data_IF_774109573848
#
_entry.id   IF_774109573848
#
_cell.length_a   1.000
_cell.length_b   1.000
_cell.length_c   1.000
_cell.angle_alpha   90.00
_cell.angle_beta   90.00
_cell.angle_gamma   90.00
#
_symmetry.space_group_name_H-M   'P 1'
#
loop_
_entity.id
_entity.type
_entity.pdbx_description
1 polymer ?
#
# COMPACT_ATOMS: atom_id res chain seq x y z
N UNK A 1 78.97 8.17 -15.05
CA UNK A 1 78.00 7.44 -15.07
C UNK A 1 76.83 7.87 -15.29
N UNK A 2 75.82 7.65 -16.72
CA UNK A 2 75.62 8.30 -17.74
C UNK A 2 74.32 7.35 -17.48
N UNK A 3 73.47 8.33 -16.99
CA UNK A 3 71.65 8.48 -16.39
C UNK A 3 71.01 8.39 -17.86
N UNK A 4 70.16 7.01 -18.10
CA UNK A 4 69.63 7.32 -19.27
C UNK A 4 67.96 7.08 -19.26
N UNK A 5 67.59 8.80 -19.95
CA UNK A 5 66.01 8.88 -19.53
C UNK A 5 65.08 7.57 -20.47
N UNK A 6 63.98 7.37 -19.30
CA UNK A 6 62.71 6.02 -19.79
C UNK A 6 61.79 7.26 -20.38
N UNK A 7 61.92 6.99 -21.89
CA UNK A 7 60.25 7.72 -22.42
C UNK A 7 58.81 7.40 -22.19
N UNK A 8 58.49 8.03 -22.26
CA UNK A 8 56.55 8.22 -22.03
C UNK A 8 55.96 7.37 -22.83
N UNK A 9 55.45 6.51 -21.92
CA UNK A 9 54.67 5.68 -23.20
C UNK A 9 52.90 6.51 -23.27
N UNK A 10 52.89 6.60 -24.82
CA UNK A 10 51.45 7.22 -25.76
C UNK A 10 50.75 5.96 -25.10
N UNK A 11 49.66 6.78 -24.77
CA UNK A 11 48.34 6.38 -24.06
C UNK A 11 47.71 6.90 -25.78
N UNK A 12 47.11 5.73 -26.89
CA UNK A 12 46.13 5.65 -27.04
C UNK A 12 44.62 6.16 -27.45
N UNK A 13 44.44 6.95 -27.33
CA UNK A 13 42.69 7.80 -27.34
C UNK A 13 41.70 6.43 -28.26
N UNK A 14 41.77 5.37 -27.05
CA UNK A 14 40.21 4.76 -27.53
C UNK A 14 39.28 6.10 -27.63
N UNK A 15 38.56 6.04 -28.89
CA UNK A 15 37.04 6.76 -28.71
C UNK A 15 35.70 6.15 -27.88
N UNK A 16 35.40 6.45 -27.39
CA UNK A 16 34.79 6.05 -26.56
C UNK A 16 33.57 6.66 -26.78
N UNK A 17 33.09 6.01 -28.24
CA UNK A 17 31.31 6.63 -28.44
C UNK A 17 30.50 5.94 -27.45
N UNK A 18 29.81 6.86 -26.40
CA UNK A 18 28.63 6.55 -25.52
C UNK A 18 27.98 5.43 -26.46
N UNK A 19 27.49 4.18 -25.88
CA UNK A 19 26.19 3.60 -26.18
C UNK A 19 25.27 4.43 -26.90
N UNK A 20 24.61 4.05 -27.93
CA UNK A 20 23.34 4.48 -28.82
C UNK A 20 22.49 4.26 -27.44
N UNK A 21 22.07 5.45 -27.00
CA UNK A 21 20.45 5.34 -26.43
C UNK A 21 19.73 4.42 -26.71
N UNK A 22 19.30 3.68 -26.33
CA UNK A 22 17.92 2.90 -26.97
C UNK A 22 17.10 3.85 -27.34
N UNK A 23 16.32 3.52 -28.64
CA UNK A 23 15.10 4.27 -29.31
C UNK A 23 14.19 4.90 -28.44
N UNK A 24 13.97 5.72 -28.38
CA UNK A 24 12.73 6.76 -27.72
C UNK A 24 11.11 5.69 -27.85
N UNK A 25 10.74 4.68 -27.13
CA UNK A 25 9.53 4.11 -27.17
C UNK A 25 8.26 5.03 -28.46
N UNK A 26 7.55 5.34 -29.12
CA UNK A 26 6.54 5.56 -30.10
C UNK A 26 5.59 6.49 -28.85
N UNK A 27 5.51 7.60 -29.25
CA UNK A 27 4.63 8.61 -28.21
C UNK A 27 3.26 7.91 -28.11
N UNK A 28 2.73 7.60 -26.97
CA UNK A 28 1.47 7.09 -27.11
C UNK A 28 0.26 8.02 -27.09
N UNK A 29 -0.91 7.66 -27.45
CA UNK A 29 -1.95 8.41 -27.79
C UNK A 29 -3.15 8.26 -26.06
N UNK A 30 -3.77 9.11 -26.06
CA UNK A 30 -5.30 9.08 -25.20
C UNK A 30 -5.99 8.90 -25.91
N UNK A 31 -6.22 7.48 -24.92
CA UNK A 31 -7.74 6.48 -25.30
C UNK A 31 -8.58 5.99 -24.48
N UNK A 32 -9.96 6.17 -24.79
CA UNK A 32 -10.72 5.57 -23.81
C UNK A 32 -11.11 4.31 -23.19
N UNK A 33 -10.93 4.37 -22.09
CA UNK A 33 -11.22 2.81 -21.49
C UNK A 33 -12.92 2.56 -20.76
N UNK A 34 -13.33 1.65 -20.64
CA UNK A 34 -14.45 0.95 -19.72
C UNK A 34 -13.77 1.85 -18.22
N UNK A 35 -14.35 2.35 -17.56
CA UNK A 35 -14.12 2.73 -16.18
C UNK A 35 -15.14 3.03 -15.09
N UNK A 36 -15.10 2.22 -13.96
CA UNK A 36 -16.13 2.24 -12.72
C UNK A 36 -15.20 2.74 -12.22
N UNK A 37 -15.56 3.88 -10.59
CA UNK A 37 -14.34 4.24 -10.11
C UNK A 37 -14.84 4.10 -8.94
N UNK A 38 -16.06 3.17 -8.65
CA UNK A 38 -16.44 2.18 -7.37
C UNK A 38 -16.69 1.33 -7.96
N UNK A 39 -17.49 0.27 -7.33
CA UNK A 39 -18.03 -0.99 -7.96
C UNK A 39 -19.34 -0.75 -8.40
N UNK A 40 -19.55 -2.19 -9.12
CA UNK A 40 -20.72 -2.18 -9.84
C UNK A 40 -22.33 -2.06 -8.98
N UNK A 41 -22.01 -2.18 -7.53
CA UNK A 41 -23.43 -1.81 -6.73
C UNK A 41 -23.49 -1.09 -6.54
N UNK A 42 -22.40 0.16 -6.69
CA UNK A 42 -22.73 1.47 -6.31
C UNK A 42 -23.15 2.21 -7.49
N UNK A 43 -22.03 2.02 -8.77
CA UNK A 43 -22.51 2.98 -9.46
C UNK A 43 -22.42 2.34 -11.03
N UNK A 44 -22.77 2.42 -12.03
CA UNK A 44 -22.96 1.89 -13.44
C UNK A 44 -21.36 2.45 -14.00
N UNK A 45 -20.55 1.74 -14.55
CA UNK A 45 -19.30 2.45 -15.63
C UNK A 45 -19.97 3.30 -16.32
N UNK A 46 -18.70 3.83 -16.65
CA UNK A 46 -18.40 5.29 -17.81
C UNK A 46 -17.28 5.21 -18.45
N UNK A 47 -16.60 5.67 -18.55
CA UNK A 47 -15.45 6.03 -19.55
C UNK A 47 -14.29 6.87 -19.13
N UNK A 48 -13.04 6.50 -18.98
CA UNK A 48 -11.63 7.66 -18.88
C UNK A 48 -11.11 7.52 -19.79
N UNK A 49 -9.98 8.61 -20.38
CA UNK A 49 -9.39 8.69 -21.11
C UNK A 49 -7.89 8.12 -20.20
N UNK A 50 -7.50 7.42 -20.80
CA UNK A 50 -5.95 7.15 -20.09
C UNK A 50 -4.86 8.00 -21.27
N UNK A 51 -4.10 8.47 -20.70
CA UNK A 51 -2.86 9.11 -21.51
C UNK A 51 -1.85 8.24 -21.65
N UNK A 52 -1.44 8.82 -23.29
CA UNK A 52 -0.30 7.72 -23.27
C UNK A 52 -0.07 6.37 -23.65
N UNK A 53 -1.21 6.11 -24.00
CA UNK A 53 -1.48 4.30 -24.37
C UNK A 53 -1.02 4.57 -25.35
N UNK A 54 0.59 3.58 -25.21
CA UNK A 54 0.95 2.67 -26.98
C UNK A 54 0.44 1.95 -28.26
N UNK A 55 0.70 1.91 -28.93
CA UNK A 55 -0.52 0.82 -29.89
C UNK A 55 -0.07 -0.27 -29.64
N UNK A 56 0.54 -0.69 -28.90
CA UNK A 56 0.47 -2.41 -28.38
C UNK A 56 -0.11 -2.36 -27.29
N UNK A 57 -1.28 -1.50 -27.10
CA UNK A 57 -1.89 -1.06 -25.62
C UNK A 57 -1.91 -1.07 -24.47
N UNK A 58 -0.55 -0.91 -24.44
CA UNK A 58 0.37 -0.51 -22.57
C UNK A 58 0.79 1.27 -22.72
N UNK A 59 1.15 1.34 -20.99
CA UNK A 59 1.62 2.61 -21.01
C UNK A 59 3.07 2.65 -20.81
N UNK A 60 3.15 3.72 -20.44
CA UNK A 60 5.30 3.79 -19.70
C UNK A 60 4.45 2.68 -17.92
N UNK A 61 3.74 2.53 -17.41
CA UNK A 61 3.58 2.19 -16.08
C UNK A 61 2.53 0.97 -16.19
N UNK A 62 1.96 0.32 -16.82
CA UNK A 62 1.53 -1.01 -17.01
C UNK A 62 1.48 -1.74 -18.07
N UNK A 63 1.31 -2.58 -18.42
CA UNK A 63 0.86 -3.84 -19.59
C UNK A 63 -0.09 -4.46 -18.86
N UNK A 64 -0.79 -5.47 -20.13
CA UNK A 64 -1.99 -6.17 -19.53
C UNK A 64 -0.89 -7.37 -19.77
N UNK A 65 -1.31 -8.74 -19.00
CA UNK A 65 -1.37 -10.32 -19.43
C UNK A 65 -2.12 -10.29 -20.41
N UNK A 66 -3.78 -10.07 -20.98
CA UNK A 66 -4.02 -10.43 -22.27
C UNK A 66 -4.41 -8.63 -22.74
N UNK A 67 -3.74 -8.69 -24.16
CA UNK A 67 -4.23 -7.73 -24.78
C UNK A 67 -5.54 -7.10 -25.45
N UNK A 68 -5.51 -6.41 -25.11
CA UNK A 68 -7.17 -5.69 -25.59
C UNK A 68 -7.01 -5.41 -27.08
N UNK A 69 -8.28 -5.57 -28.08
CA UNK A 69 -8.57 -5.33 -29.17
C UNK A 69 -9.75 -4.03 -29.19
N UNK A 70 -8.72 -3.04 -29.61
CA UNK A 70 -9.53 -1.81 -29.63
C UNK A 70 -10.62 -1.52 -30.26
N UNK A 71 -11.91 -1.17 -30.05
CA UNK A 71 -13.05 -1.36 -30.81
C UNK A 71 -13.82 0.14 -31.18
N UNK A 72 -13.74 0.50 -32.36
CA UNK A 72 -13.80 1.73 -33.01
C UNK A 72 -12.88 2.91 -32.60
N UNK A 73 -11.65 2.41 -32.30
CA UNK A 73 -10.77 3.33 -31.87
C UNK A 73 -10.35 3.37 -29.70
N UNK A 74 -11.24 2.84 -29.37
CA UNK A 74 -11.19 3.10 -28.05
C UNK A 74 -11.45 1.16 -27.06
N UNK A 75 -10.88 1.35 -25.89
CA UNK A 75 -11.02 0.07 -25.03
C UNK A 75 -12.27 0.30 -24.24
N UNK A 76 -13.61 0.58 -24.63
CA UNK A 76 -14.74 0.44 -24.18
C UNK A 76 -15.82 -0.83 -24.36
N UNK A 77 -16.15 -1.36 -23.55
CA UNK A 77 -16.78 -2.57 -23.09
C UNK A 77 -17.81 -2.52 -22.56
N UNK A 78 -19.04 -3.31 -22.82
CA UNK A 78 -20.26 -3.52 -21.91
C UNK A 78 -19.54 -4.04 -20.99
N UNK A 79 -19.72 -4.34 -19.48
CA UNK A 79 -20.09 -5.20 -18.60
C UNK A 79 -20.25 -6.52 -19.07
N UNK A 80 -20.94 -6.84 -19.68
CA UNK A 80 -20.79 -8.50 -20.03
C UNK A 80 -19.90 -8.94 -21.25
N UNK A 81 -18.92 -8.29 -21.06
CA UNK A 81 -17.61 -8.58 -22.52
C UNK A 81 -16.17 -8.59 -21.18
N UNK A 82 -15.96 -10.16 -21.28
CA UNK A 82 -14.85 -10.35 -20.86
C UNK A 82 -13.40 -9.12 -20.88
N UNK A 83 -13.22 -8.71 -21.75
CA UNK A 83 -12.30 -7.89 -21.76
C UNK A 83 -12.63 -6.77 -20.94
N UNK A 84 -14.14 -6.26 -20.42
CA UNK A 84 -14.30 -5.33 -19.59
C UNK A 84 -13.91 -5.01 -18.22
N UNK A 85 -13.07 -6.40 -17.69
CA UNK A 85 -12.55 -6.32 -16.34
C UNK A 85 -10.79 -5.98 -16.52
N UNK A 86 -10.25 -6.60 -17.44
CA UNK A 86 -8.78 -5.79 -17.41
C UNK A 86 -8.78 -4.83 -18.25
N UNK A 87 -9.89 -3.64 -18.77
CA UNK A 87 -9.84 -2.42 -19.14
C UNK A 87 -10.22 -1.91 -18.13
N UNK A 88 -10.86 -1.83 -17.32
CA UNK A 88 -11.75 -1.19 -16.29
C UNK A 88 -10.23 -0.81 -15.12
N UNK A 89 -9.81 -2.25 -14.17
CA UNK A 89 -8.48 -2.44 -13.92
C UNK A 89 -7.40 -1.51 -14.67
N UNK A 90 -6.89 -1.68 -15.71
CA UNK A 90 -5.71 -0.86 -16.63
C UNK A 90 -5.89 0.54 -16.37
N UNK A 91 -7.54 0.95 -16.98
CA UNK A 91 -7.81 2.51 -16.66
C UNK A 91 -7.59 2.72 -15.19
N UNK A 92 -8.08 2.16 -14.14
CA UNK A 92 -8.10 2.71 -12.74
C UNK A 92 -6.53 3.10 -11.98
N UNK A 93 -5.95 2.00 -12.45
CA UNK A 93 -4.29 1.56 -12.35
C UNK A 93 -3.52 2.44 -12.34
N UNK A 94 -3.60 2.97 -13.70
CA UNK A 94 -3.07 4.43 -14.48
C UNK A 94 -3.53 5.31 -13.63
N UNK A 95 -4.96 5.55 -13.90
CA UNK A 95 -5.15 7.26 -13.09
C UNK A 95 -4.74 6.91 -11.59
N UNK A 96 -4.83 6.25 -11.20
CA UNK A 96 -4.22 6.21 -9.55
C UNK A 96 -2.80 6.53 -9.50
N UNK A 97 -1.76 6.12 -10.36
CA UNK A 97 -0.29 5.93 -10.78
C UNK A 97 -0.33 7.74 -11.17
N UNK A 98 -1.20 8.10 -11.99
CA UNK A 98 -1.09 9.23 -12.29
C UNK A 98 -0.83 10.20 -11.30
N UNK A 99 -2.19 10.57 -10.59
CA UNK A 99 -2.75 11.22 -9.60
C UNK A 99 -1.51 11.24 -8.22
N UNK A 100 -1.01 10.18 -8.19
CA UNK A 100 -0.08 10.15 -7.10
C UNK A 100 1.11 10.98 -7.57
N UNK A 101 1.58 10.65 -9.15
CA UNK A 101 2.53 11.39 -9.61
C UNK A 101 2.55 13.14 -9.66
N UNK A 102 1.14 13.45 -9.91
CA UNK A 102 0.93 14.92 -10.08
C UNK A 102 1.78 15.20 -8.85
N UNK A 103 1.06 14.65 -7.82
CA UNK A 103 1.64 15.03 -6.03
C UNK A 103 3.55 14.63 -5.69
N UNK A 104 3.20 13.65 -6.54
CA UNK A 104 5.22 13.74 -6.22
C UNK A 104 5.92 14.63 -6.74
N UNK A 105 5.44 14.88 -8.15
CA UNK A 105 6.21 16.03 -9.50
C UNK A 105 7.04 15.60 -10.10
N UNK A 106 6.73 13.82 -10.61
CA UNK A 106 7.75 13.47 -11.60
C UNK A 106 7.31 12.16 -11.59
N UNK A 107 7.68 11.03 -12.92
CA UNK A 107 6.79 10.06 -12.94
C UNK A 107 8.05 9.16 -12.03
N UNK A 108 7.53 8.26 -11.15
CA UNK A 108 7.62 7.03 -10.45
C UNK A 108 8.06 5.66 -10.78
N UNK A 109 9.34 5.33 -10.74
CA UNK A 109 9.68 4.06 -11.30
C UNK A 109 8.95 2.67 -10.38
N UNK A 110 8.75 1.81 -10.60
CA UNK A 110 8.33 0.61 -10.16
C UNK A 110 9.39 0.35 -8.99
N UNK A 111 9.66 0.02 -8.11
CA UNK A 111 10.35 -1.10 -6.80
C UNK A 111 11.30 -1.85 -7.62
N UNK A 112 10.30 -3.18 -8.39
CA UNK A 112 10.68 -4.20 -8.93
C UNK A 112 10.35 -4.46 -10.79
N UNK A 113 9.76 -3.98 -11.12
CA UNK A 113 9.82 -3.76 -12.55
C UNK A 113 9.59 -2.79 -13.53
N UNK A 114 9.98 -2.61 -14.79
CA UNK A 114 9.80 -1.23 -15.55
C UNK A 114 8.54 -1.04 -15.43
N UNK A 115 7.26 -2.08 -15.65
CA UNK A 115 6.09 -2.05 -15.79
C UNK A 115 5.67 -2.79 -15.40
N UNK A 116 4.42 -2.56 -14.49
CA UNK A 116 3.81 -3.92 -13.96
C UNK A 116 2.07 -4.27 -15.02
N UNK A 117 2.33 -5.49 -14.59
CA UNK A 117 1.35 -6.13 -15.40
C UNK A 117 0.14 -6.45 -14.57
N UNK A 118 -0.91 -5.90 -15.44
CA UNK A 118 -2.43 -6.22 -14.75
C UNK A 118 -3.36 -7.14 -15.40
N UNK A 119 -3.67 -8.02 -14.22
CA UNK A 119 -3.94 -9.27 -14.85
C UNK A 119 -5.70 -9.13 -14.26
N UNK A 120 -6.60 -8.87 -15.33
CA UNK A 120 -8.11 -8.58 -15.00
C UNK A 120 -8.52 -9.62 -14.69
N UNK A 121 -8.65 -10.86 -14.82
CA UNK A 121 -9.10 -12.25 -14.27
C UNK A 121 -8.13 -12.90 -14.50
N UNK A 122 -7.62 -13.99 -13.07
CA UNK A 122 -6.35 -14.88 -13.01
C UNK A 122 -7.20 -16.09 -12.45
N UNK A 123 -8.84 -16.14 -12.29
CA UNK A 123 -9.71 -17.40 -12.01
C UNK A 123 -10.66 -17.02 -10.94
N UNK A 124 -10.47 -18.34 -10.55
CA UNK A 124 -12.07 -18.50 -9.13
C UNK A 124 -10.92 -18.04 -8.17
N UNK A 125 -11.06 -16.84 -7.31
CA UNK A 125 -10.66 -16.50 -5.85
C UNK A 125 -11.73 -15.45 -5.44
N UNK A 126 -11.61 -14.95 -4.48
CA UNK A 126 -12.32 -13.83 -3.46
C UNK A 126 -11.20 -12.75 -3.37
N UNK A 127 -10.82 -12.18 -3.98
CA UNK A 127 -9.61 -11.53 -3.53
C UNK A 127 -9.13 -10.63 -5.02
N UNK A 128 -8.42 -10.07 -4.33
CA UNK A 128 -7.35 -9.29 -5.29
C UNK A 128 -6.16 -8.96 -4.33
N UNK A 129 -4.84 -8.93 -5.08
CA UNK A 129 -3.70 -8.20 -4.56
C UNK A 129 -2.62 -8.00 -5.48
N UNK A 130 -1.56 -6.77 -4.71
CA UNK A 130 0.06 -6.73 -5.68
C UNK A 130 0.97 -7.59 -4.67
N UNK A 131 1.81 -8.22 -5.77
CA UNK A 131 2.79 -8.87 -5.56
C UNK A 131 3.98 -8.43 -5.72
N UNK A 132 4.50 -7.26 -6.35
CA UNK A 132 5.37 -6.54 -6.63
C UNK A 132 5.86 -6.62 -8.21
N UNK A 133 5.26 -7.33 -8.74
CA UNK A 133 5.51 -7.38 -10.45
C UNK A 133 4.00 -7.25 -11.16
N UNK A 134 2.99 -7.33 -10.19
CA UNK A 134 2.04 -7.46 -11.20
C UNK A 134 0.67 -6.63 -9.74
N UNK A 135 -0.51 -6.20 -10.30
CA UNK A 135 -2.07 -6.22 -9.80
C UNK A 135 -2.67 -7.36 -10.55
N UNK A 136 -3.30 -8.46 -9.59
CA UNK A 136 -3.67 -9.68 -9.36
C UNK A 136 -5.46 -9.27 -8.91
N UNK A 137 -6.25 -9.45 -9.84
CA UNK A 137 -7.70 -10.13 -9.46
C UNK A 137 -8.38 -11.18 -10.33
N UNK A 138 -9.66 -11.31 -9.64
CA UNK A 138 -10.18 -13.04 -9.22
C UNK A 138 -11.37 -12.79 -9.67
N UNK A 139 -12.61 -13.57 -9.89
CA UNK A 139 -13.87 -14.06 -10.19
C UNK A 139 -14.46 -14.84 -8.74
N UNK A 140 -15.46 -14.57 -8.02
CA UNK A 140 -16.07 -15.64 -7.61
C UNK A 140 -17.80 -15.63 -7.77
N UNK A 141 -18.16 -17.09 -8.01
CA UNK A 141 -19.54 -17.24 -7.79
C UNK A 141 -20.24 -16.35 -6.62
N UNK A 142 -20.77 -15.93 -6.36
CA UNK A 142 -22.13 -15.49 -5.12
C UNK A 142 -23.64 -15.48 -5.64
N UNK A 143 -24.19 -16.18 -5.10
CA UNK A 143 -25.76 -16.70 -5.67
C UNK A 143 -25.66 -16.91 -6.90
N UNK A 144 -26.55 -16.31 -7.61
CA UNK A 144 -26.79 -16.70 -8.72
C UNK A 144 -26.08 -15.80 -9.89
N UNK A 145 -25.01 -14.59 -9.43
CA UNK A 145 -24.05 -14.05 -9.84
C UNK A 145 -22.90 -14.53 -10.05
N UNK A 146 -21.67 -13.47 -10.67
CA UNK A 146 -20.24 -13.46 -10.52
C UNK A 146 -19.85 -11.69 -9.94
N UNK A 147 -18.94 -12.29 -9.20
CA UNK A 147 -18.22 -10.62 -8.46
C UNK A 147 -17.01 -10.50 -9.28
N UNK A 148 -16.59 -9.80 -9.54
CA UNK A 148 -14.71 -9.42 -9.75
C UNK A 148 -14.20 -8.04 -9.52
N UNK A 149 -13.28 -8.34 -8.90
CA UNK A 149 -12.50 -7.73 -8.08
C UNK A 149 -11.78 -6.25 -8.92
N UNK A 150 -11.88 -6.54 -10.59
CA UNK A 150 -11.10 -5.79 -11.33
C UNK A 150 -12.63 -4.66 -11.53
N UNK A 151 -13.56 -5.00 -11.14
CA UNK A 151 -14.63 -3.97 -11.63
C UNK A 151 -14.71 -3.03 -10.91
N UNK A 152 -14.30 -3.73 -9.09
CA UNK A 152 -14.21 -2.25 -8.62
C UNK A 152 -12.94 -1.24 -8.44
N UNK A 153 -13.07 0.10 -9.38
CA UNK A 153 -12.29 1.00 -8.67
C UNK A 153 -11.40 1.66 -7.90
N UNK A 154 -12.06 1.11 -6.88
CA UNK A 154 -11.20 1.16 -5.02
C UNK A 154 -10.64 0.03 -4.84
N UNK A 155 -11.08 -1.05 -5.41
CA UNK A 155 -9.95 -2.43 -5.19
C UNK A 155 -8.77 -2.30 -5.85
N UNK A 156 -8.93 -1.82 -7.24
CA UNK A 156 -7.61 -1.70 -8.07
C UNK A 156 -7.12 -0.71 -7.56
N UNK A 157 -7.71 0.79 -7.11
CA UNK A 157 -7.20 1.76 -6.75
C UNK A 157 -6.09 1.31 -5.14
N UNK A 158 -6.93 0.54 -4.19
CA UNK A 158 -6.15 0.10 -3.39
C UNK A 158 -4.99 -0.94 -3.57
N UNK A 159 -4.81 -1.80 -4.65
CA UNK A 159 -3.72 -2.59 -4.99
C UNK A 159 -2.34 -1.54 -5.79
N UNK A 160 -3.12 -0.81 -6.11
CA UNK A 160 -2.50 0.63 -7.32
C UNK A 160 -1.40 1.29 -5.87
N UNK A 161 -2.07 1.40 -5.20
CA UNK A 161 -1.79 1.97 -3.51
C UNK A 161 -0.17 1.48 -3.19
N UNK A 162 -0.63 -0.56 -2.96
CA UNK A 162 0.50 -1.13 -2.74
C UNK A 162 1.74 -0.89 -3.43
N UNK A 163 1.68 -0.88 -4.60
CA UNK A 163 2.31 -1.12 -6.05
C UNK A 163 3.01 1.10 -5.63
N UNK A 164 2.67 1.84 -5.52
CA UNK A 164 3.26 3.42 -5.00
C UNK A 164 3.74 3.62 -3.79
N UNK A 165 3.24 2.78 -3.25
CA UNK A 165 3.95 2.59 -1.85
C UNK A 165 5.80 2.20 -1.42
N UNK A 166 5.02 0.52 -2.65
CA UNK A 166 6.68 0.15 -2.40
C UNK A 166 7.58 0.59 -3.26
N UNK A 167 6.67 1.35 -4.73
CA UNK A 167 7.72 2.55 -5.18
C UNK A 167 8.20 3.81 -4.53
N UNK A 168 7.77 3.71 -3.05
CA UNK A 168 8.45 5.18 -2.86
C UNK A 168 9.45 4.38 -1.32
N UNK A 169 8.85 3.31 -0.83
CA UNK A 169 9.61 2.61 0.23
C UNK A 169 9.83 0.66 0.11
N UNK A 170 10.41 0.45 -0.62
CA UNK A 170 10.09 -0.81 -0.91
C UNK A 170 10.35 -1.81 0.34
N UNK A 171 11.38 -1.20 1.33
CA UNK A 171 11.69 -1.62 2.58
C UNK A 171 9.76 -2.12 3.56
N UNK A 172 8.90 -1.49 3.38
CA UNK A 172 7.90 -1.69 4.07
C UNK A 172 7.09 -3.00 3.59
N UNK A 173 7.19 -3.79 2.40
CA UNK A 173 6.47 -4.79 2.20
C UNK A 173 6.98 -5.87 2.28
N UNK A 174 8.61 -5.82 3.08
CA UNK A 174 9.34 -7.10 3.68
C UNK A 174 9.48 -6.95 5.25
N UNK A 175 8.54 -6.11 5.63
CA UNK A 175 8.62 -5.73 7.20
C UNK A 175 7.98 -6.92 8.26
N UNK A 176 8.00 -7.17 9.18
CA UNK A 176 8.06 -8.18 10.07
C UNK A 176 6.86 -7.49 11.08
N UNK A 177 6.43 -6.58 11.85
CA UNK A 177 5.36 -6.24 12.64
C UNK A 177 4.18 -5.66 11.96
N UNK A 178 3.02 -5.65 12.73
CA UNK A 178 1.98 -5.33 12.62
C UNK A 178 1.59 -3.85 12.11
N UNK A 179 2.04 -2.89 12.60
CA UNK A 179 2.43 -1.29 12.12
C UNK A 179 2.69 -1.14 10.58
N UNK A 180 3.42 -1.30 10.32
CA UNK A 180 4.36 -0.97 9.16
C UNK A 180 3.32 -2.04 7.98
N UNK A 181 3.12 -3.11 8.30
CA UNK A 181 1.98 -3.97 7.29
C UNK A 181 0.63 -2.88 7.55
N UNK A 182 0.32 -3.09 8.28
CA UNK A 182 -1.33 -1.96 8.29
C UNK A 182 -1.22 -0.93 8.40
N UNK A 183 0.04 0.03 7.96
CA UNK A 183 0.05 0.94 7.15
C UNK A 183 0.02 1.06 5.65
N UNK A 184 0.60 -0.10 5.49
CA UNK A 184 0.54 -0.77 3.85
C UNK A 184 -0.57 -0.83 3.48
N UNK A 185 -1.66 -1.38 4.31
CA UNK A 185 -2.83 -1.35 4.10
C UNK A 185 -3.62 -0.09 3.84
N UNK A 186 -3.47 0.44 5.01
CA UNK A 186 -4.06 2.02 5.04
C UNK A 186 -3.64 2.95 3.92
N UNK A 187 -2.50 2.87 3.30
CA UNK A 187 -2.03 3.77 2.75
C UNK A 187 -2.47 3.21 1.20
N UNK A 188 -3.04 1.65 0.80
CA UNK A 188 -4.08 1.33 -0.12
C UNK A 188 -5.51 2.07 0.05
N UNK A 189 -5.94 1.85 1.08
CA UNK A 189 -7.45 2.57 1.25
C UNK A 189 -7.25 3.76 1.07
N UNK A 190 -6.33 4.79 1.60
CA UNK A 190 -6.15 6.22 1.27
C UNK A 190 -6.27 6.50 -0.48
N UNK A 191 -4.87 5.61 -0.96
CA UNK A 191 -4.97 5.93 -2.58
C UNK A 191 -6.35 5.60 -3.05
N UNK A 192 -7.22 4.78 -2.71
CA UNK A 192 -8.76 4.50 -3.20
C UNK A 192 -9.26 5.90 -3.12
N UNK A 193 -9.74 6.04 -1.76
CA UNK A 193 -10.61 6.73 -1.26
C UNK A 193 -10.46 8.32 -2.50
N UNK A 194 -8.96 8.88 -2.18
CA UNK A 194 -8.95 10.06 -2.40
C UNK A 194 -8.84 9.60 -3.98
N UNK A 195 -8.23 8.78 -4.81
CA UNK A 195 -8.65 8.50 -5.69
C UNK A 195 -10.35 8.37 -6.43
N UNK A 196 -11.28 8.07 -5.94
CA UNK A 196 -12.28 7.87 -5.96
C UNK A 196 -13.27 9.20 -5.85
N UNK A 197 -12.97 9.88 -5.21
CA UNK A 197 -13.74 11.28 -4.79
C UNK A 197 -13.26 12.39 -5.78
N UNK A 198 -12.12 11.87 -6.59
CA UNK A 198 -11.50 12.69 -8.03
C UNK A 198 -11.88 12.56 -9.22
N UNK A 199 -13.31 11.66 -9.09
CA UNK A 199 -14.22 11.35 -10.21
C UNK A 199 -15.54 12.14 -9.77
N UNK A 200 -16.18 12.76 -10.45
CA UNK A 200 -17.22 13.95 -10.15
C UNK A 200 -18.68 13.23 -10.15
N UNK A 201 -18.87 12.03 -10.61
CA UNK A 201 -20.10 11.08 -10.27
C UNK A 201 -19.71 10.57 -8.78
N UNK A 202 -18.58 10.09 -8.32
CA UNK A 202 -18.40 9.96 -7.01
C UNK A 202 -18.98 10.68 -5.68
N UNK A 203 -18.02 11.85 -6.34
CA UNK A 203 -18.60 13.03 -5.62
C UNK A 203 -19.75 13.74 -5.29
N UNK A 204 -20.63 13.74 -6.32
CA UNK A 204 -22.00 14.08 -6.30
C UNK A 204 -23.03 12.83 -5.80
N UNK A 205 -22.24 11.60 -5.91
CA UNK A 205 -23.17 10.77 -5.11
C UNK A 205 -23.01 10.51 -3.86
N UNK A 206 -21.54 11.14 -3.45
CA UNK A 206 -21.40 11.34 -1.94
C UNK A 206 -21.96 12.35 -1.21
N UNK A 207 -22.06 13.71 -1.90
CA UNK A 207 -22.61 15.05 -1.72
C UNK A 207 -24.44 14.86 -1.12
N UNK A 208 -24.75 14.22 -2.64
CA UNK A 208 -26.38 13.37 -2.62
C UNK A 208 -26.47 12.82 -0.96
N UNK A 209 -25.52 11.81 -0.34
CA UNK A 209 -25.26 11.02 0.37
C UNK A 209 -25.13 11.58 1.76
N UNK A 210 -24.22 12.68 1.60
CA UNK A 210 -24.33 12.99 3.23
C UNK A 210 -24.68 14.55 3.19
N UNK A 211 -25.08 14.86 2.34
CA UNK A 211 -25.64 16.76 2.31
C UNK A 211 -24.43 17.80 2.82
N UNK A 212 -23.11 16.86 2.09
CA UNK A 212 -21.57 17.76 2.34
C UNK A 212 -21.36 17.37 3.71
N UNK A 213 -22.13 16.56 5.10
CA UNK A 213 -21.47 15.98 5.91
C UNK A 213 -20.43 15.36 5.86
N UNK A 214 -18.99 14.35 5.75
CA UNK A 214 -18.49 13.79 4.93
C UNK A 214 -18.24 12.80 6.50
N UNK A 215 -18.87 13.07 7.95
CA UNK A 215 -18.93 12.04 9.01
C UNK A 215 -19.93 11.53 8.96
N UNK A 216 -20.94 11.65 7.96
CA UNK A 216 -22.15 10.55 7.58
C UNK A 216 -21.63 9.11 6.43
N UNK A 217 -22.33 8.38 6.58
CA UNK A 217 -21.95 6.76 6.18
C UNK A 217 -22.06 7.35 4.54
N UNK A 218 -21.01 7.10 3.19
CA UNK A 218 -20.95 7.25 2.35
C UNK A 218 -19.68 6.48 1.66
N UNK A 219 -20.46 6.31 0.19
CA UNK A 219 -19.23 5.37 -0.73
C UNK A 219 -18.07 5.38 -0.38
N UNK A 220 -17.82 6.85 -0.54
CA UNK A 220 -15.86 6.96 -0.66
C UNK A 220 -15.47 6.37 0.91
N UNK A 221 -15.99 6.86 1.55
CA UNK A 221 -15.39 5.80 2.89
C UNK A 221 -15.61 4.55 2.96
N UNK A 222 -16.66 4.21 2.57
CA UNK A 222 -17.37 2.56 2.45
C UNK A 222 -16.40 1.54 0.99
N UNK A 223 -14.66 1.03 1.66
CA UNK A 223 -14.42 1.02 0.19
C UNK A 223 -14.67 -1.31 -0.08
N UNK A 224 -14.96 -1.33 -1.30
CA UNK A 224 -14.85 -2.23 -1.98
C UNK A 224 -16.43 -3.10 -1.25
N UNK A 225 -17.50 -2.11 -1.85
CA UNK A 225 -19.09 -2.65 -1.00
C UNK A 225 -19.36 -3.97 -1.60
N UNK A 226 -18.74 -4.30 -2.95
CA UNK A 226 -19.16 -5.81 -3.76
C UNK A 226 -19.05 -6.37 -3.02
N UNK A 227 -17.47 -6.33 -2.83
CA UNK A 227 -16.38 -7.56 -2.77
C UNK A 227 -16.52 -7.84 -0.91
N UNK A 228 -16.72 -6.84 -0.06
CA UNK A 228 -17.38 -6.86 1.50
C UNK A 228 -18.77 -8.10 1.43
N UNK A 229 -19.84 -7.34 0.20
CA UNK A 229 -20.76 -7.78 0.63
C UNK A 229 -20.90 -9.44 0.20
N UNK A 230 -20.15 -9.75 -1.04
CA UNK A 230 -19.47 -11.59 -1.46
C UNK A 230 -18.79 -12.02 -0.16
N UNK A 231 -17.95 -11.48 0.38
CA UNK A 231 -17.55 -12.28 1.71
C UNK A 231 -18.41 -13.06 2.39
N UNK A 232 -19.31 -11.57 2.89
CA UNK A 232 -20.39 -11.90 4.04
C UNK A 232 -21.53 -12.78 3.54
N UNK A 233 -21.69 -12.58 2.06
CA UNK A 233 -22.78 -14.03 1.66
C UNK A 233 -21.81 -15.38 1.73
N UNK A 234 -20.79 -15.46 1.14
CA UNK A 234 -20.33 -16.69 1.09
C UNK A 234 -19.67 -17.02 2.50
N UNK A 235 -19.86 -16.23 3.57
CA UNK A 235 -19.33 -16.76 5.00
C UNK A 235 -20.48 -17.20 5.62
N UNK A 236 -21.85 -16.25 5.15
CA UNK A 236 -23.17 -16.38 5.86
C UNK A 236 -23.20 -16.01 7.11
N UNK A 237 -22.64 -14.89 7.05
CA UNK A 237 -22.62 -13.94 8.39
C UNK A 237 -21.96 -12.97 8.14
N UNK A 238 -22.22 -11.28 8.69
CA UNK A 238 -21.25 -9.95 8.59
C UNK A 238 -20.30 -10.35 9.69
N UNK A 239 -18.79 -10.70 8.37
CA UNK A 239 -17.48 -10.41 9.04
C UNK A 239 -16.84 -9.04 8.85
N UNK A 240 -17.29 -8.22 8.02
CA UNK A 240 -16.57 -7.22 7.57
C UNK A 240 -17.30 -5.78 7.94
N UNK A 241 -18.12 -5.91 9.02
CA UNK A 241 -18.87 -4.61 9.76
C UNK A 241 -19.88 -4.14 9.10
N UNK A 242 -20.56 -4.88 8.18
CA UNK A 242 -21.54 -4.11 6.91
C UNK A 242 -21.11 -4.51 5.12
N UNK A 243 -21.95 -3.83 4.42
CA UNK A 243 -21.55 -4.25 2.48
C UNK A 243 -20.26 -3.63 2.50
N UNK A 244 -19.02 -4.03 3.04
CA UNK A 244 -18.13 -2.86 2.66
C UNK A 244 -16.49 -3.98 2.88
N UNK A 245 -15.68 -3.62 2.86
CA UNK A 245 -14.13 -4.75 3.09
C UNK A 245 -13.43 -3.75 4.18
N UNK A 246 -13.83 -2.72 4.13
CA UNK A 246 -13.50 -1.57 5.21
C UNK A 246 -13.88 -0.46 5.33
N UNK A 247 -14.28 0.50 6.27
CA UNK A 247 -14.96 1.46 6.68
C UNK A 247 -14.06 2.62 6.98
N UNK A 248 -13.79 3.90 6.67
CA UNK A 248 -12.50 4.89 7.38
C UNK A 248 -13.49 5.50 8.37
N UNK A 249 -15.33 5.60 8.19
CA UNK A 249 -15.69 6.38 9.52
C UNK A 249 -15.59 5.31 10.20
N UNK A 250 -15.14 4.99 11.29
CA UNK A 250 -15.00 4.28 12.91
C UNK A 250 -14.24 5.57 13.77
N UNK A 251 -14.42 4.76 15.09
CA UNK A 251 -13.83 5.35 16.18
C UNK A 251 -12.62 4.31 16.98
N UNK A 252 -12.19 3.60 16.00
CA UNK A 252 -10.59 2.93 16.72
C UNK A 252 -9.85 4.00 17.47
N UNK A 253 -9.32 3.25 18.78
CA UNK A 253 -7.90 3.86 18.85
C UNK A 253 -6.67 3.42 18.87
N UNK A 254 -5.77 3.81 19.15
CA UNK A 254 -4.69 2.62 19.60
C UNK A 254 -4.59 1.63 20.30
N UNK A 255 -4.25 0.68 20.14
CA UNK A 255 -4.01 -0.35 21.11
C UNK A 255 -2.64 -1.17 20.76
N UNK A 256 -1.94 -1.30 21.58
CA UNK A 256 -0.03 -2.32 20.87
C UNK A 256 -0.42 -3.09 20.50
N UNK A 257 -0.57 -3.75 19.48
CA UNK A 257 -0.75 -4.77 18.53
C UNK A 257 -0.66 -6.07 19.12
N UNK A 258 0.50 -6.09 19.91
CA UNK A 258 0.97 -7.48 20.18
C UNK A 258 -0.11 -7.78 21.46
N UNK A 259 -0.51 -7.39 22.06
CA UNK A 259 -1.65 -7.49 23.06
C UNK A 259 -3.07 -7.80 22.61
N UNK A 260 -3.57 -7.81 21.42
CA UNK A 260 -4.67 -7.87 20.38
C UNK A 260 -4.95 -9.22 20.33
N UNK A 261 -6.02 -9.56 20.27
CA UNK A 261 -6.43 -11.14 19.52
C UNK A 261 -6.12 -10.95 17.50
N UNK A 262 -5.86 -11.98 17.11
CA UNK A 262 -5.40 -12.08 16.16
C UNK A 262 -6.68 -11.94 14.98
N UNK A 263 -8.13 -12.13 15.40
CA UNK A 263 -9.45 -12.50 15.16
C UNK A 263 -10.43 -11.75 15.95
N UNK A 264 -11.57 -11.33 15.55
CA UNK A 264 -12.71 -11.14 16.79
C UNK A 264 -13.82 -10.71 15.79
N UNK A 265 -15.04 -9.71 16.44
CA UNK A 265 -15.91 -8.88 15.84
C UNK A 265 -15.72 -8.08 15.05
N UNK A 266 -16.24 -7.62 14.28
CA UNK A 266 -15.82 -6.70 13.23
C UNK A 266 -15.61 -5.37 13.72
N UNK A 267 -16.51 -4.78 15.08
CA UNK A 267 -16.73 -3.50 15.48
C UNK A 267 -15.41 -3.18 16.30
N UNK A 268 -14.35 -4.50 17.05
CA UNK A 268 -13.40 -4.46 17.60
C UNK A 268 -11.89 -4.48 16.63
N UNK A 269 -11.38 -4.07 17.53
CA UNK A 269 -10.03 -4.15 16.43
C UNK A 269 -8.91 -4.82 16.88
N UNK A 270 -7.88 -5.69 15.52
CA UNK A 270 -7.60 -6.69 16.23
C UNK A 270 -5.96 -7.02 15.40
N UNK A 271 -4.62 -7.43 15.73
CA UNK A 271 -3.40 -7.50 15.28
C UNK A 271 -3.38 -8.15 13.89
N UNK A 272 -4.91 -8.71 13.07
CA UNK A 272 -4.07 -8.63 11.64
C UNK A 272 -3.89 -7.79 10.92
N UNK A 273 -3.16 -7.59 9.99
CA UNK A 273 -2.91 -6.47 9.19
C UNK A 273 -3.79 -5.52 8.52
N UNK A 274 -4.95 -6.30 7.86
CA UNK A 274 -6.21 -5.54 7.37
C UNK A 274 -7.04 -5.14 8.83
N UNK A 275 -7.39 -5.29 9.43
CA UNK A 275 -7.74 -5.15 10.35
C UNK A 275 -7.39 -4.05 11.31
N UNK A 276 -5.98 -4.15 11.39
CA UNK A 276 -5.30 -3.12 12.28
C UNK A 276 -5.06 -2.00 11.06
N UNK A 277 -5.36 -2.27 10.09
CA UNK A 277 -5.32 -0.67 8.86
C UNK A 277 -6.27 0.30 9.73
N UNK A 278 -7.55 -0.31 9.54
CA UNK A 278 -8.66 0.67 9.82
C UNK A 278 -8.45 1.91 11.22
N UNK A 279 -7.62 1.16 12.22
CA UNK A 279 -7.19 2.96 12.51
C UNK A 279 -6.32 3.60 12.15
N UNK A 280 -5.41 3.51 11.41
CA UNK A 280 -4.57 4.68 10.34
C UNK A 280 -5.65 5.63 9.48
N UNK A 281 -6.71 4.02 8.60
CA UNK A 281 -7.46 4.56 7.68
C UNK A 281 -8.41 5.99 8.47
N UNK A 282 -9.11 5.75 8.92
CA UNK A 282 -10.13 5.97 9.83
C UNK A 282 -9.15 7.75 10.91
N UNK A 283 -8.07 7.84 11.21
CA UNK A 283 -7.16 8.49 11.27
C UNK A 283 -7.15 9.81 10.17
N UNK A 284 -6.58 9.16 9.17
CA UNK A 284 -6.42 9.77 7.59
C UNK A 284 -7.90 10.12 7.56
N UNK A 285 -8.68 9.41 7.73
CA UNK A 285 -9.95 10.40 7.00
C UNK A 285 -10.65 11.41 8.01
N UNK A 286 -10.69 11.75 9.14
CA UNK A 286 -10.60 12.25 10.24
C UNK A 286 -9.85 13.56 9.41
N UNK A 287 -8.86 13.39 9.56
CA UNK A 287 -7.40 14.55 8.98
C UNK A 287 -8.27 15.32 7.44
N UNK A 288 -8.99 14.27 6.99
CA UNK A 288 -9.14 14.45 5.33
C UNK A 288 -10.32 15.82 5.62
N UNK A 289 -11.53 15.07 6.23
CA UNK A 289 -12.61 15.78 6.73
C UNK A 289 -12.37 17.00 7.69
N UNK A 290 -11.47 17.35 8.61
CA UNK A 290 -10.72 18.48 8.95
C UNK A 290 -10.18 19.48 7.85
N UNK A 291 -9.50 18.82 7.13
CA UNK A 291 -9.21 19.66 5.60
C UNK A 291 -10.31 20.39 4.86
N UNK A 292 -11.04 19.30 4.87
CA UNK A 292 -12.44 20.16 3.99
C UNK A 292 -13.30 21.62 4.56
N UNK A 293 -13.42 21.12 6.08
CA UNK A 293 -14.28 21.85 6.89
C UNK A 293 -13.46 22.82 6.80
N UNK A 294 -12.06 22.94 6.98
CA UNK A 294 -11.27 24.11 6.86
C UNK A 294 -11.41 25.22 5.89
N UNK A 295 -11.36 24.03 4.85
CA UNK A 295 -11.62 24.88 3.31
C UNK A 295 -13.28 25.44 3.40
N UNK A 296 -13.77 24.81 3.68
CA UNK A 296 -15.54 25.46 3.54
C UNK A 296 -15.78 26.73 4.85
N UNK A 297 -15.01 26.61 5.76
CA UNK A 297 -15.00 27.66 6.32
C UNK A 297 -14.56 29.32 6.05
N UNK A 298 -13.11 28.73 5.23
CA UNK A 298 -12.48 29.33 4.68
C UNK A 298 -13.14 30.53 3.30
N UNK A 299 -14.52 30.10 2.77
CA UNK A 299 -15.53 30.20 1.91
C UNK A 299 -14.88 29.68 0.63
N UNK A 300 -14.55 28.69 0.83
CA UNK A 300 -14.73 27.34 -0.91
C UNK A 300 -16.05 27.01 -1.00
N UNK A 301 -16.57 26.27 -1.43
CA UNK A 301 -17.63 25.52 -1.93
C UNK A 301 -17.29 23.83 -1.62
N UNK A 302 -18.19 23.63 -1.30
CA UNK A 302 -18.10 22.31 -0.33
C UNK A 302 -17.17 20.89 -1.70
N UNK A 303 -17.80 21.19 -3.37
CA UNK A 303 -17.00 20.53 -4.19
C UNK A 303 -15.86 20.55 -4.29
N UNK A 304 -15.24 22.02 -4.52
CA UNK A 304 -13.96 22.67 -4.29
C UNK A 304 -13.21 22.15 -2.74
N UNK A 305 -13.97 22.41 -1.72
CA UNK A 305 -13.39 22.02 -0.82
C UNK A 305 -12.64 20.55 -0.22
N UNK A 306 -13.60 19.58 -1.40
CA UNK A 306 -13.20 18.20 -1.39
C UNK A 306 -11.94 17.88 -2.17
N UNK A 307 -11.98 18.53 -3.43
CA UNK A 307 -11.28 18.27 -4.34
C UNK A 307 -9.48 19.05 -3.79
N UNK A 308 -9.73 20.68 -2.95
CA UNK A 308 -8.39 20.64 -2.76
C UNK A 308 -7.76 19.94 -1.01
N UNK A 309 -9.15 19.19 -0.84
CA UNK A 309 -8.72 18.36 0.57
C UNK A 309 -8.20 16.65 -0.14
N UNK A 310 -8.35 16.54 -1.17
CA UNK A 310 -7.87 15.43 -1.91
C UNK A 310 -6.79 15.13 -2.09
N UNK A 311 -6.08 16.65 -2.95
CA UNK A 311 -4.93 17.44 -3.11
C UNK A 311 -3.85 17.66 -2.17
N UNK A 312 -4.41 17.85 -1.08
CA UNK A 312 -4.06 18.03 -0.18
C UNK A 312 -3.31 16.24 0.53
N UNK A 313 -4.33 15.68 0.80
CA UNK A 313 -3.68 14.04 0.82
C UNK A 313 -3.12 13.71 0.44
N UNK A 314 -3.17 13.91 -1.23
CA UNK A 314 -1.95 13.01 -1.99
C UNK A 314 -0.63 13.69 -1.30
N UNK A 315 -0.62 15.20 -1.22
CA UNK A 315 0.51 15.56 -1.10
C UNK A 315 1.39 15.82 -0.40
N UNK A 316 0.51 15.08 1.26
CA UNK A 316 0.95 15.17 2.48
C UNK A 316 1.64 13.75 2.69
N UNK A 317 1.61 12.49 1.66
CA UNK A 317 2.16 11.52 1.57
C UNK A 317 3.97 11.52 0.48
N UNK A 318 3.23 12.47 -0.36
CA UNK A 318 4.31 12.90 -1.12
C UNK A 318 5.63 13.79 -0.87
N UNK A 319 4.94 14.85 -0.02
CA UNK A 319 6.33 15.54 0.50
C UNK A 319 6.91 14.45 1.52
N UNK A 320 5.83 13.93 3.18
CA UNK A 320 6.63 12.85 4.06
C UNK A 320 7.60 11.85 3.35
N UNK A 321 7.48 11.14 2.30
CA UNK A 321 8.30 9.92 1.31
C UNK A 321 8.97 11.14 1.22
N UNK A 322 8.81 11.91 -0.17
CA UNK A 322 10.04 12.71 -0.66
C UNK A 322 11.29 13.26 -0.04
N UNK A 323 10.63 14.43 1.11
CA UNK A 323 11.51 14.68 2.27
C UNK A 323 12.28 13.59 2.88
N UNK A 324 12.07 12.25 2.85
CA UNK A 324 13.03 11.63 3.83
C UNK A 324 12.38 11.46 5.07
N UNK A 325 10.84 11.60 5.61
CA UNK A 325 11.00 11.66 6.80
C UNK A 325 10.30 10.62 7.34
N UNK A 326 9.79 9.76 6.53
CA UNK A 326 8.91 8.48 6.66
C UNK A 326 9.93 7.58 7.31
N UNK A 327 9.67 7.32 7.94
CA UNK A 327 10.93 5.86 8.56
C UNK A 327 11.55 4.72 7.76
N UNK A 328 12.49 3.56 7.96
CA UNK A 328 12.68 3.48 7.42
C UNK A 328 12.63 1.63 8.07
N UNK A 329 12.42 1.10 6.98
CA UNK A 329 12.14 -0.73 7.49
C UNK A 329 10.94 -0.86 8.59
N UNK A 330 11.23 -0.67 9.64
CA UNK A 330 10.22 -1.42 10.91
C UNK A 330 9.89 0.04 12.03
N UNK A 331 8.46 0.42 12.02
CA UNK A 331 8.28 0.90 12.90
C UNK A 331 7.02 0.46 13.15
N UNK A 332 6.61 1.96 14.33
CA UNK A 332 5.14 1.63 14.87
C UNK A 332 4.17 3.29 14.08
N UNK A 333 2.92 2.99 14.11
CA UNK A 333 2.20 4.22 14.26
C UNK A 333 2.17 5.90 14.58
N UNK A 334 3.01 5.63 15.79
CA UNK A 334 3.42 6.68 16.21
C UNK A 334 4.59 6.87 15.77
N UNK A 335 5.73 6.19 15.20
CA UNK A 335 6.62 6.65 14.53
C UNK A 335 6.58 7.31 13.43
N UNK A 336 5.32 6.85 12.76
CA UNK A 336 5.00 7.32 11.76
C UNK A 336 4.18 8.65 10.95
N UNK A 337 3.08 8.38 12.73
CA UNK A 337 2.57 10.26 12.77
C UNK A 337 3.57 11.08 12.86
N UNK A 338 4.57 10.57 14.22
CA UNK A 338 6.08 11.61 13.94
C UNK A 338 6.23 12.67 13.02
N UNK A 339 6.85 11.51 12.09
CA UNK A 339 7.49 11.93 10.92
C UNK A 339 6.42 12.42 9.78
N UNK A 340 5.08 12.31 9.91
CA UNK A 340 3.97 13.03 9.28
C UNK A 340 3.97 14.57 9.88
N UNK A 341 3.33 14.88 11.02
CA UNK A 341 3.67 16.07 11.66
C UNK A 341 5.19 17.09 11.61
N UNK A 342 6.26 16.05 11.00
CA UNK A 342 7.69 16.89 11.33
C UNK A 342 7.17 17.70 9.89
N UNK A 343 6.95 16.32 8.80
CA UNK A 343 6.93 16.41 7.29
C UNK A 343 5.75 18.15 7.17
N UNK A 344 4.72 18.11 7.66
CA UNK A 344 3.97 19.19 7.88
C UNK A 344 4.30 20.25 7.98
N UNK A 345 5.37 20.46 9.24
CA UNK A 345 5.81 21.49 9.52
C UNK A 345 7.19 22.08 8.56
N UNK A 346 7.51 21.72 7.91
CA UNK A 346 8.45 21.79 7.20
C UNK A 346 8.43 21.69 5.39
N UNK A 347 7.58 21.19 5.05
CA UNK A 347 7.25 20.96 3.67
C UNK A 347 5.99 21.84 3.28
N UNK A 348 5.26 22.27 4.39
CA UNK A 348 3.97 22.73 3.96
C UNK A 348 3.50 24.05 5.24
N UNK A 349 4.84 24.25 5.82
CA UNK A 349 4.68 25.52 7.06
C UNK A 349 3.80 25.04 7.97
N UNK A 350 3.26 24.37 8.29
CA UNK A 350 2.52 23.43 9.54
C UNK A 350 1.32 23.83 9.46
N UNK A 351 1.06 24.21 8.28
CA UNK A 351 -0.43 24.60 7.88
C UNK A 351 -1.62 23.51 8.53
N UNK A 352 -1.38 22.08 8.59
CA UNK A 352 -2.46 21.30 8.97
C UNK A 352 -1.21 20.55 10.39
N UNK A 353 -0.36 21.10 10.63
CA UNK A 353 0.04 20.35 12.02
C UNK A 353 -0.98 19.89 13.35
N UNK A 354 -1.64 21.37 13.43
CA UNK A 354 -2.49 21.43 14.67
C UNK A 354 -3.46 20.25 14.43
N UNK A 355 -4.46 19.91 13.27
CA UNK A 355 -5.25 19.63 12.88
C UNK A 355 -4.75 17.48 12.76
N UNK A 356 -3.73 17.42 12.14
CA UNK A 356 -3.16 16.43 12.17
C UNK A 356 -2.56 16.14 13.85
N UNK A 357 -1.39 16.67 14.69
CA UNK A 357 -1.76 16.38 16.21
C UNK A 357 -3.03 15.90 17.03
N UNK A 358 -4.07 16.84 16.85
CA UNK A 358 -5.23 16.81 17.62
C UNK A 358 -5.99 15.37 17.38
N UNK A 359 -6.02 14.46 15.97
CA UNK A 359 -6.72 13.41 15.51
C UNK A 359 -5.73 12.50 15.94
N UNK A 360 -4.11 12.43 15.54
CA UNK A 360 -3.43 11.13 16.04
C UNK A 360 -3.47 11.56 17.36
N UNK A 361 -3.78 12.29 18.32
CA UNK A 361 -4.22 11.89 19.96
C UNK A 361 -5.44 11.84 20.25
N UNK A 362 -6.16 12.10 19.55
CA UNK A 362 -7.94 11.97 19.72
C UNK A 362 -8.03 9.93 19.77
N UNK A 363 -6.75 9.90 18.53
CA UNK A 363 -7.04 8.08 18.14
C UNK A 363 -6.07 7.71 19.26
N UNK A 364 -5.43 8.01 20.49
CA UNK A 364 -4.43 7.54 20.72
C UNK A 364 -3.18 6.98 20.55
N UNK A 365 -3.02 7.54 19.06
CA UNK A 365 -1.41 6.76 18.38
C UNK A 365 -0.72 8.02 18.96
N UNK A 366 -0.48 8.70 19.37
CA UNK A 366 0.06 10.02 20.07
C UNK A 366 -0.31 10.03 21.34
N UNK A 367 0.77 10.03 22.54
CA UNK A 367 0.09 10.74 23.93
C UNK A 367 -0.80 11.69 23.75
N UNK A 368 -1.25 12.03 24.72
CA UNK A 368 -2.28 13.07 25.08
C UNK A 368 -1.51 14.07 25.77
N UNK A 369 -0.65 15.13 25.01
CA UNK A 369 0.22 16.16 25.44
C UNK A 369 -0.66 17.27 26.44
N UNK A 370 -0.63 17.33 27.59
CA UNK A 370 -1.47 18.29 27.92
C UNK A 370 -0.30 19.48 27.66
N UNK A 371 -0.66 20.28 26.66
CA UNK A 371 0.27 21.50 26.58
C UNK A 371 1.15 21.31 25.60
N UNK A 372 1.78 22.16 23.99
CA UNK A 372 2.59 22.49 23.33
C UNK A 372 4.19 22.01 22.92
N UNK A 373 4.18 20.89 22.21
CA UNK A 373 5.55 21.75 21.61
C UNK A 373 6.75 20.98 21.42
N UNK A 374 6.94 19.93 21.99
CA UNK A 374 8.23 19.62 21.55
C UNK A 374 7.65 18.35 20.16
N UNK A 375 8.59 17.87 19.06
CA UNK A 375 8.21 17.13 18.53
C UNK A 375 8.51 15.62 19.16
N UNK A 376 7.44 14.75 19.40
CA UNK A 376 8.21 13.70 19.68
C UNK A 376 9.44 13.31 19.60
N UNK A 377 10.13 13.37 20.32
CA UNK A 377 11.59 12.41 20.38
C UNK A 377 11.45 11.36 19.78
N UNK A 378 11.93 11.02 18.57
CA UNK A 378 11.48 9.25 18.23
C UNK A 378 12.38 8.65 19.13
N UNK A 379 11.58 7.56 20.07
CA UNK A 379 11.87 7.45 20.67
C UNK A 379 13.09 6.46 20.44
N UNK A 380 14.39 6.76 21.02
CA UNK A 380 15.46 6.09 21.05
C UNK A 380 15.82 4.48 21.13
N UNK A 381 14.41 3.45 20.92
CA UNK A 381 14.30 2.45 21.66
C UNK A 381 14.18 1.04 20.28
N UNK A 382 14.32 1.46 18.99
CA UNK A 382 14.29 0.72 18.09
C UNK A 382 15.62 -0.18 17.87
N UNK A 383 15.76 -1.36 17.82
CA UNK A 383 17.30 -2.18 17.66
C UNK A 383 16.98 -2.89 16.95
N UNK A 384 17.82 -3.12 15.76
CA UNK A 384 17.64 -3.86 14.88
C UNK A 384 18.21 -5.25 15.52
N UNK A 385 17.55 -6.72 15.61
CA UNK A 385 17.72 -8.08 16.21
C UNK A 385 17.89 -8.76 14.70
N UNK A 386 19.49 -9.06 14.69
CA UNK A 386 19.84 -10.15 13.77
C UNK A 386 20.34 -11.45 13.74
N UNK A 387 20.23 -12.07 13.39
CA UNK A 387 20.82 -13.18 13.70
C UNK A 387 20.98 -14.11 12.10
N UNK A 388 22.62 -15.36 12.33
CA UNK A 388 22.51 -15.45 11.21
C UNK A 388 22.29 -17.42 11.58
N UNK A 389 21.13 -17.90 10.93
CA UNK A 389 21.46 -19.15 11.09
C UNK A 389 22.31 -20.62 10.32
N UNK A 390 22.77 -21.10 11.65
CA UNK A 390 24.24 -21.53 11.56
C UNK A 390 23.67 -22.73 12.34
N UNK A 391 24.10 -23.85 11.11
CA UNK A 391 24.21 -25.56 11.16
C UNK A 391 23.37 -26.01 10.37
N UNK A 392 23.23 -27.20 10.59
CA UNK A 392 22.79 -28.60 9.57
C UNK A 392 21.09 -28.29 9.70
N UNK A 393 20.59 -28.09 10.44
CA UNK A 393 19.16 -28.04 10.51
C UNK A 393 18.35 -26.80 9.63
N UNK A 394 19.04 -25.87 9.43
CA UNK A 394 18.61 -24.88 8.01
C UNK A 394 18.73 -24.99 6.79
N UNK A 395 19.93 -26.71 6.62
CA UNK A 395 20.21 -27.15 4.97
C UNK A 395 20.53 -25.86 4.24
N UNK A 396 20.03 -25.88 3.00
CA UNK A 396 20.54 -24.73 1.53
C UNK A 396 20.25 -23.30 2.83
N UNK A 397 19.62 -23.00 3.80
CA UNK A 397 19.49 -21.52 4.40
C UNK A 397 20.31 -21.18 5.59
N UNK A 398 21.15 -22.46 5.98
CA UNK A 398 22.98 -22.61 6.43
C UNK A 398 23.54 -21.17 6.10
N UNK A 399 23.70 -19.91 6.87
CA UNK A 399 24.55 -19.24 6.73
C UNK A 399 23.43 -17.77 6.34
N UNK A 400 22.53 -17.78 6.07
CA UNK A 400 21.04 -16.82 5.81
C UNK A 400 21.31 -15.88 6.98
N UNK A 401 21.16 -14.71 6.58
CA UNK A 401 21.31 -13.99 7.66
C UNK A 401 19.82 -13.34 7.49
N UNK A 402 18.59 -13.18 9.18
CA UNK A 402 17.79 -12.50 9.12
C UNK A 402 17.83 -11.71 10.50
N UNK A 403 16.88 -10.40 9.90
CA UNK A 403 16.89 -9.02 10.64
C UNK A 403 15.49 -9.07 10.46
N UNK A 404 15.25 -8.58 11.79
CA UNK A 404 13.59 -8.05 12.58
C UNK A 404 14.28 -6.33 13.21
N UNK A 405 13.14 -5.55 13.73
CA UNK A 405 13.29 -4.32 14.13
C UNK A 405 12.66 -4.86 15.21
N UNK A 406 13.36 -4.48 16.55
CA UNK A 406 12.38 -4.59 17.78
C UNK A 406 11.79 -3.36 18.05
N UNK A 407 11.04 -2.31 18.65
CA UNK A 407 10.23 -1.18 18.91
C UNK A 407 10.12 -1.25 20.64
N UNK A 408 9.66 -0.13 20.95
CA UNK A 408 9.38 0.06 22.59
C UNK A 408 9.80 -0.99 23.24
N UNK A 409 8.56 -1.58 24.25
CA UNK A 409 9.27 -2.39 25.74
C UNK A 409 9.95 -3.45 24.92
N UNK A 410 9.50 -4.27 23.77
CA UNK A 410 10.20 -4.92 23.28
C UNK A 410 11.52 -4.99 23.06
N UNK A 411 12.35 -3.94 22.56
CA UNK A 411 13.79 -3.82 22.80
C UNK A 411 14.28 -3.24 24.25
N UNK A 412 13.82 -3.66 25.51
CA UNK A 412 14.20 -3.22 26.33
C UNK A 412 13.77 -4.50 27.38
N UNK A 413 13.42 -5.91 26.71
CA UNK A 413 12.94 -6.87 27.48
C UNK A 413 13.75 -7.92 27.70
N UNK A 414 14.57 -8.35 26.81
CA UNK A 414 15.73 -9.44 27.13
C UNK A 414 17.06 -8.76 26.40
N UNK A 415 18.30 -9.46 27.04
CA UNK A 415 19.35 -9.46 26.04
C UNK A 415 19.81 -10.18 24.91
N UNK A 416 20.40 -9.25 24.02
CA UNK A 416 20.63 -9.75 22.34
C UNK A 416 21.06 -11.42 22.20
N UNK A 417 21.49 -11.94 22.78
CA UNK A 417 21.65 -13.66 22.38
C UNK A 417 20.35 -14.10 22.40
N UNK A 418 19.67 -14.03 23.56
CA UNK A 418 18.14 -14.71 23.91
C UNK A 418 16.83 -14.58 23.06
N UNK A 419 16.53 -13.07 22.17
CA UNK A 419 15.86 -13.33 21.30
C UNK A 419 16.44 -13.39 19.79
N UNK A 420 17.81 -13.57 19.40
CA UNK A 420 18.39 -13.82 18.53
C UNK A 420 18.14 -15.37 18.17
N UNK A 421 18.77 -15.97 19.56
CA UNK A 421 18.45 -18.15 19.57
C UNK A 421 16.31 -17.67 19.21
N UNK A 422 15.76 -17.15 19.75
CA UNK A 422 14.07 -17.24 19.32
C UNK A 422 13.77 -16.94 18.37
N UNK A 423 14.51 -15.86 17.28
CA UNK A 423 14.15 -15.62 16.32
C UNK A 423 15.11 -16.76 14.97
N UNK A 424 15.88 -17.45 15.76
CA UNK A 424 16.46 -18.60 14.70
C UNK A 424 15.52 -20.18 14.89
N UNK A 425 15.13 -19.99 16.19
CA UNK A 425 13.92 -21.57 16.55
C UNK A 425 12.63 -20.98 15.45
N UNK A 426 12.13 -19.93 15.84
CA UNK A 426 10.82 -19.87 14.66
C UNK A 426 11.70 -20.14 13.25
N UNK A 427 12.54 -19.51 12.66
CA UNK A 427 12.87 -19.55 11.07
C UNK A 427 13.30 -21.19 11.25
N UNK A 428 13.87 -22.19 11.84
CA UNK A 428 13.93 -23.54 11.78
C UNK A 428 12.90 -24.10 11.92
N UNK A 429 11.40 -23.53 12.76
CA UNK A 429 10.11 -24.11 12.52
C UNK A 429 9.88 -24.21 10.93
N UNK A 430 9.85 -22.68 10.40
CA UNK A 430 9.22 -22.58 9.47
C UNK A 430 9.63 -23.08 7.99
N UNK A 431 10.85 -22.80 8.04
CA UNK A 431 11.66 -24.06 7.43
C UNK A 431 11.13 -25.20 7.30
N UNK A 432 11.27 -25.83 8.73
CA UNK A 432 11.33 -27.28 8.32
C UNK A 432 9.09 -27.77 8.37
N UNK A 433 8.40 -26.91 8.31
CA UNK A 433 7.35 -26.47 7.86
C UNK A 433 7.01 -26.80 6.24
N UNK A 434 8.16 -26.16 5.74
CA UNK A 434 8.74 -25.70 4.21
C UNK A 434 7.58 -24.64 3.85
N UNK A 435 7.66 -23.67 4.82
CA UNK A 435 6.56 -22.49 4.39
C UNK A 435 8.22 -21.19 3.90
N UNK A 436 9.35 -21.40 3.99
CA UNK A 436 10.24 -20.73 2.96
C UNK A 436 10.85 -21.23 1.79
N UNK A 437 11.10 -20.20 1.27
CA UNK A 437 11.59 -20.70 -0.40
C UNK A 437 12.85 -19.75 0.02
N UNK A 438 14.27 -19.97 -0.52
CA UNK A 438 15.18 -19.41 -0.82
C UNK A 438 15.27 -19.58 -2.45
N UNK A 439 15.73 -18.24 -3.27
CA UNK A 439 15.37 -18.44 -4.47
C UNK A 439 17.63 -18.35 -4.75
N UNK A 440 18.28 -17.74 -3.66
CA UNK A 440 19.98 -17.67 -3.83
C UNK A 440 20.31 -17.25 -2.86
N UNK A 441 21.85 -18.83 -2.42
CA UNK A 441 22.72 -18.96 -1.38
C UNK A 441 22.95 -17.34 -0.57
N UNK A 442 22.76 -16.99 0.49
CA UNK A 442 23.26 -15.59 1.30
C UNK A 442 22.15 -14.72 1.54
N UNK A 443 20.98 -14.86 1.02
CA UNK A 443 20.25 -14.36 1.01
C UNK A 443 19.59 -13.45 2.37
N UNK A 444 19.18 -12.41 2.36
CA UNK A 444 18.44 -11.48 3.77
C UNK A 444 17.07 -12.05 3.74
N UNK A 445 16.77 -13.05 4.56
CA UNK A 445 15.16 -13.59 4.61
C UNK A 445 14.18 -12.63 5.00
N UNK A 446 13.44 -12.22 4.19
CA UNK A 446 12.66 -11.16 4.69
C UNK A 446 11.27 -11.54 5.07
N UNK A 447 10.43 -11.23 5.37
CA UNK A 447 8.71 -11.66 5.50
C UNK A 447 8.31 -12.03 3.87
N UNK A 448 8.70 -11.35 3.05
CA UNK A 448 8.15 -11.44 1.56
C UNK A 448 9.01 -12.81 1.43
N UNK A 449 10.02 -13.79 1.54
CA UNK A 449 10.14 -14.81 1.40
C UNK A 449 8.96 -15.70 1.97
N UNK A 450 8.11 -16.08 2.96
CA UNK A 450 7.27 -16.48 3.56
C UNK A 450 5.90 -17.02 2.25
N UNK A 451 5.94 -15.73 1.28
CA UNK A 451 4.74 -16.13 0.58
C UNK A 451 5.17 -16.95 -0.57
N UNK A 452 6.17 -17.54 -1.01
CA UNK A 452 7.12 -18.32 -2.07
C UNK A 452 6.78 -19.80 -1.64
N UNK A 453 6.40 -20.53 -0.82
CA UNK A 453 6.28 -21.63 -0.11
C UNK A 453 4.90 -22.41 -0.98
N UNK A 454 4.26 -22.09 -1.32
CA UNK A 454 3.02 -22.50 -1.95
C UNK A 454 2.26 -22.18 -3.45
N UNK A 455 2.79 -20.41 -3.44
CA UNK A 455 1.92 -19.90 -4.21
C UNK A 455 1.39 -18.89 -3.93
N UNK A 456 0.99 -19.19 -2.67
CA UNK A 456 -0.64 -18.18 -2.20
C UNK A 456 0.33 -16.76 -1.88
N UNK A 457 0.13 -15.66 -1.90
CA UNK A 457 0.10 -14.40 -0.93
C UNK A 457 0.03 -14.82 0.34
N UNK A 458 1.35 -15.03 1.40
CA UNK A 458 0.86 -14.50 2.69
C UNK A 458 2.03 -13.61 2.83
N UNK A 459 1.87 -13.22 3.97
CA UNK A 459 3.29 -12.39 4.32
C UNK A 459 3.37 -12.98 6.09
N UNK A 460 4.74 -12.54 6.36
CA UNK A 460 5.68 -12.79 8.12
C UNK A 460 4.97 -11.97 8.92
N UNK A 461 4.40 -12.30 9.91
CA UNK A 461 4.40 -11.16 11.12
C UNK A 461 4.80 -11.63 12.48
N UNK A 462 5.66 -10.87 12.90
CA UNK A 462 6.20 -11.05 14.14
C UNK A 462 5.56 -10.95 15.34
N UNK A 463 5.32 -11.93 16.38
CA UNK A 463 4.06 -11.61 17.43
C UNK A 463 4.98 -11.87 18.41
N UNK A 464 4.73 -11.40 19.93
CA UNK A 464 4.85 -11.52 20.91
C UNK A 464 3.63 -11.94 21.63
N UNK A 465 3.82 -13.65 22.05
CA UNK A 465 2.84 -14.25 22.88
C UNK A 465 3.70 -15.04 24.28
N UNK A 466 3.10 -14.25 25.65
CA UNK A 466 3.41 -14.59 26.67
C UNK A 466 5.10 -14.38 27.03
N UNK A 467 5.55 -13.21 26.40
CA UNK A 467 6.93 -13.32 26.20
C UNK A 467 7.76 -14.32 25.30
N UNK A 468 7.29 -14.39 24.57
CA UNK A 468 8.10 -15.15 23.33
C UNK A 468 7.54 -14.77 21.88
N UNK A 469 8.48 -14.38 21.24
CA UNK A 469 8.56 -14.28 19.81
C UNK A 469 8.25 -15.58 19.04
N UNK A 470 6.70 -15.25 18.01
CA UNK A 470 6.34 -16.23 17.69
C UNK A 470 6.15 -15.68 15.99
N UNK A 471 6.62 -16.24 14.60
CA UNK A 471 6.46 -15.68 13.27
C UNK A 471 5.41 -16.36 12.96
N UNK A 472 4.23 -16.14 12.51
CA UNK A 472 3.10 -16.28 11.85
C UNK A 472 3.49 -16.17 10.56
N UNK A 473 2.46 -16.91 9.42
CA UNK A 473 1.95 -16.95 8.17
C UNK A 473 0.91 -16.32 8.39
N UNK A 474 0.47 -14.86 7.67
CA UNK A 474 -0.74 -14.13 7.33
C UNK A 474 -1.11 -14.26 6.40
N UNK A 475 -2.23 -14.87 5.55
CA UNK A 475 -2.35 -14.77 4.13
C UNK A 475 -3.24 -13.13 3.62
N UNK A 476 -2.20 -12.92 2.68
CA UNK A 476 -2.81 -11.61 2.19
C UNK A 476 -4.03 -11.61 1.09
N UNK A 477 -5.20 -11.46 2.15
CA UNK A 477 -6.47 -12.25 1.47
C UNK A 477 -7.72 -10.80 1.67
N UNK A 478 -7.91 -9.79 0.94
CA UNK A 478 -9.22 -9.31 0.75
C UNK A 478 -10.25 -9.59 1.31
#
# INVERSE_FOLDING_TARGET
MTLTALSPFRISSQNNTPPAQPPTPPAGSDMNFSFNPQDQLVMQAGTLVVPGVRPDGTTSKFTLDTPLEAKDGAFVYSQDDHNYHAANAFAAANRMANMFEQAWGQPLPWARAERLTVHGDEGQDLNAYYDGEGLHFFHYPVGQGMVYSADSGEVVGHECGHALLDAVRPGYFSTWNTDPGAFHESFGDVVALLGSLRDERTLDLVLQQTGGDLTKANSAAQLGEELGTAINTVVGHDVTGGNFTRNAINSFTWKDPNTLPENGPPDELHNEVHDFSRLWTGAFYDIFTGIVNENVANGQDIKAAILSATDAGFKMYADLFKAGYAPEGEFTYRDMAAAMIKSENEQNEGKYTGLISKVMSDREILPQTAGLMAPPVLDAGTRTLATTLNGDQFGQFSGARVETLLSGQQANLVGDGAQADQLSQQMARLIKAGEIKMTEPNQVVTSKDLFKADGEPYRGVVRWVDGQMTIERVKIAH
#
